data_IF_128987735753
#
_entry.id   IF_128987735753
#
_cell.length_a   1.000
_cell.length_b   1.000
_cell.length_c   1.000
_cell.angle_alpha   90.00
_cell.angle_beta   90.00
_cell.angle_gamma   90.00
#
_symmetry.space_group_name_H-M   'P 1'
#
loop_
_entity.id
_entity.type
_entity.pdbx_description
1 polymer ?
#
# COMPACT_ATOMS: atom_id res chain seq x y z
N UNK A 1 -6.48 7.47 -29.81
CA UNK A 1 -5.50 8.36 -29.09
C UNK A 1 -3.89 7.92 -30.00
N UNK A 2 -3.80 8.89 -30.69
CA UNK A 2 -2.63 8.51 -31.65
C UNK A 2 -1.15 9.23 -30.98
N UNK A 3 -0.08 8.25 -31.49
CA UNK A 3 1.33 8.99 -30.49
C UNK A 3 1.72 10.19 -30.20
N UNK A 4 0.88 10.82 -30.99
CA UNK A 4 1.32 12.68 -31.30
C UNK A 4 0.55 13.37 -29.82
N UNK A 5 -0.41 12.26 -29.05
CA UNK A 5 -1.29 12.53 -28.05
C UNK A 5 0.00 12.50 -26.88
N UNK A 6 1.00 11.76 -26.85
CA UNK A 6 2.26 11.69 -25.63
C UNK A 6 2.56 12.80 -25.25
N UNK A 7 1.79 13.75 -24.76
CA UNK A 7 2.46 14.62 -23.88
C UNK A 7 3.19 14.43 -22.80
N UNK A 8 4.52 15.19 -22.48
CA UNK A 8 5.05 14.72 -21.11
C UNK A 8 4.65 15.26 -19.74
N UNK A 9 3.60 15.99 -20.13
CA UNK A 9 3.02 16.43 -18.66
C UNK A 9 1.79 15.52 -18.03
N UNK A 10 1.39 14.56 -19.29
CA UNK A 10 -0.07 13.69 -19.46
C UNK A 10 1.05 12.18 -18.59
N UNK A 11 2.15 12.24 -19.13
CA UNK A 11 3.25 10.82 -18.49
C UNK A 11 3.53 11.30 -17.01
N UNK A 12 3.53 12.85 -16.87
CA UNK A 12 4.16 12.99 -15.51
C UNK A 12 2.69 13.31 -14.46
N UNK A 13 1.67 13.96 -14.92
CA UNK A 13 0.83 14.18 -13.85
C UNK A 13 -0.61 13.79 -14.37
N UNK A 14 -0.42 13.03 -15.70
CA UNK A 14 -1.87 11.74 -15.83
C UNK A 14 -2.60 12.95 -16.38
N UNK A 15 -4.28 12.39 -16.44
CA UNK A 15 -5.30 13.77 -17.05
C UNK A 15 -5.71 14.52 -15.37
N UNK A 16 -4.77 14.87 -15.19
CA UNK A 16 -5.10 15.67 -13.91
C UNK A 16 -5.21 16.86 -14.73
N UNK A 17 -6.35 17.24 -14.33
CA UNK A 17 -7.26 19.29 -15.11
C UNK A 17 -7.66 19.60 -13.71
N UNK A 18 -8.05 20.69 -13.73
CA UNK A 18 -8.51 21.90 -12.50
C UNK A 18 -10.18 21.41 -12.16
N UNK A 19 -10.22 20.64 -13.58
CA UNK A 19 -11.99 20.21 -13.13
C UNK A 19 -12.14 19.28 -11.92
N UNK A 20 -11.07 18.24 -12.34
CA UNK A 20 -10.97 16.93 -11.18
C UNK A 20 -10.93 17.95 -9.60
N UNK A 21 -10.85 18.56 -9.30
CA UNK A 21 -10.90 19.63 -8.15
C UNK A 21 -12.41 19.93 -7.98
N UNK A 22 -13.19 19.12 -6.65
CA UNK A 22 -14.68 19.43 -7.07
C UNK A 22 -14.50 20.49 -6.05
N UNK A 23 -14.31 21.79 -6.29
CA UNK A 23 -14.89 22.98 -5.34
C UNK A 23 -16.39 23.39 -4.60
N UNK A 24 -17.43 22.44 -5.39
CA UNK A 24 -18.52 22.38 -4.97
C UNK A 24 -19.29 21.75 -4.02
N UNK A 25 -18.33 20.30 -3.75
CA UNK A 25 -18.43 19.42 -2.88
C UNK A 25 -18.41 19.55 -1.29
N UNK A 26 -19.32 19.70 -0.56
CA UNK A 26 -19.02 20.62 1.20
C UNK A 26 -18.46 19.34 1.67
N UNK A 27 -18.58 17.94 1.17
CA UNK A 27 -17.58 16.73 2.18
C UNK A 27 -16.28 17.14 1.47
N UNK A 28 -15.74 17.45 0.94
CA UNK A 28 -14.52 17.36 -0.20
C UNK A 28 -13.93 19.00 0.47
N UNK A 29 -14.71 20.17 0.31
CA UNK A 29 -13.71 21.13 1.30
C UNK A 29 -13.81 21.10 2.74
N UNK A 30 -14.37 20.39 3.07
CA UNK A 30 -14.63 20.09 4.73
C UNK A 30 -13.24 19.48 4.87
N UNK A 31 -13.31 18.04 4.13
CA UNK A 31 -11.69 17.03 4.37
C UNK A 31 -10.39 17.71 4.04
N UNK A 32 -10.85 19.09 2.75
CA UNK A 32 -9.33 19.52 2.57
C UNK A 32 -9.20 20.61 3.44
N UNK A 33 -9.81 21.31 4.34
CA UNK A 33 -9.85 22.07 5.18
C UNK A 33 -9.44 21.29 6.60
N UNK A 34 -9.81 20.33 6.62
CA UNK A 34 -8.99 19.61 8.12
C UNK A 34 -7.90 19.31 8.14
N UNK A 35 -7.77 18.60 6.86
CA UNK A 35 -6.41 18.03 6.42
C UNK A 35 -5.29 19.30 6.00
N UNK A 36 -5.79 20.16 5.94
CA UNK A 36 -4.94 21.64 5.50
C UNK A 36 -4.34 22.38 7.03
N UNK A 37 -5.44 22.28 7.68
CA UNK A 37 -5.30 22.99 9.33
C UNK A 37 -4.56 22.28 10.29
N UNK A 38 -4.89 20.53 10.09
CA UNK A 38 -3.88 19.79 11.12
C UNK A 38 -2.75 19.70 10.27
N UNK A 39 -2.35 20.01 8.86
CA UNK A 39 -1.21 19.95 8.14
C UNK A 39 -0.32 21.30 8.95
N UNK A 40 -0.80 21.71 8.64
CA UNK A 40 -0.39 23.85 9.40
C UNK A 40 -0.09 23.42 10.89
N UNK A 41 -0.79 23.20 11.52
CA UNK A 41 -1.02 22.63 13.44
C UNK A 41 0.35 21.70 13.24
N UNK A 42 0.52 21.04 12.85
CA UNK A 42 1.35 20.14 12.92
C UNK A 42 3.08 20.48 12.52
N UNK A 43 3.20 20.97 11.23
CA UNK A 43 4.18 21.70 11.39
C UNK A 43 4.48 23.11 11.80
N UNK A 44 3.50 23.78 12.53
CA UNK A 44 3.83 24.76 13.78
C UNK A 44 4.51 23.90 14.83
N UNK A 45 3.77 22.84 15.06
CA UNK A 45 4.31 22.25 16.39
C UNK A 45 5.80 21.68 16.45
N UNK A 46 6.06 21.58 14.97
CA UNK A 46 7.48 20.37 14.65
C UNK A 46 8.25 21.73 14.75
N UNK A 47 8.24 23.11 14.33
CA UNK A 47 8.72 24.39 14.43
C UNK A 47 8.71 24.63 15.78
N UNK A 48 7.89 25.08 16.21
CA UNK A 48 8.01 25.29 17.71
C UNK A 48 8.77 24.60 19.14
N UNK A 49 8.33 22.94 18.75
CA UNK A 49 9.28 22.00 19.49
C UNK A 49 10.43 22.00 18.63
N UNK A 50 11.11 22.14 17.95
CA UNK A 50 12.60 21.81 17.09
C UNK A 50 12.32 20.73 16.89
N UNK A 51 11.62 20.18 16.53
CA UNK A 51 12.03 18.37 16.37
C UNK A 51 12.07 18.11 14.93
N UNK A 52 12.54 19.36 14.01
CA UNK A 52 12.85 18.46 12.85
C UNK A 52 14.34 18.36 13.06
N UNK A 53 14.91 18.51 13.28
CA UNK A 53 16.63 17.86 14.04
C UNK A 53 16.28 16.45 14.53
N UNK A 54 15.69 16.31 15.29
CA UNK A 54 15.82 14.94 16.10
C UNK A 54 15.14 14.03 14.99
N UNK A 55 13.96 14.42 14.29
CA UNK A 55 13.08 13.92 13.19
C UNK A 55 13.45 13.51 12.21
N UNK A 56 14.75 14.46 11.25
CA UNK A 56 15.87 14.05 10.05
C UNK A 56 16.54 13.11 10.70
N UNK A 57 17.27 13.11 11.83
CA UNK A 57 18.79 12.40 11.86
C UNK A 57 18.53 11.44 12.51
N UNK A 58 17.23 11.33 13.55
CA UNK A 58 17.07 9.96 14.47
C UNK A 58 16.06 8.90 13.33
N UNK A 59 15.07 9.32 12.69
CA UNK A 59 14.18 8.74 11.72
C UNK A 59 14.21 8.87 10.57
N UNK A 60 13.90 9.91 9.91
CA UNK A 60 13.97 9.97 8.32
C UNK A 60 15.10 8.97 7.57
N UNK A 61 16.41 9.51 7.96
CA UNK A 61 17.48 9.10 7.51
C UNK A 61 18.16 7.87 8.19
N UNK A 62 17.21 7.54 9.04
CA UNK A 62 17.95 6.02 9.99
C UNK A 62 17.42 4.48 8.99
N UNK A 63 18.91 4.13 9.24
CA UNK A 63 19.34 2.61 8.69
C UNK A 63 18.59 1.54 9.78
N UNK A 64 18.66 1.85 10.81
CA UNK A 64 18.36 1.02 12.50
C UNK A 64 17.32 0.36 11.72
N UNK A 65 17.09 -1.00 11.69
CA UNK A 65 15.76 -2.11 11.89
C UNK A 65 15.02 -1.87 12.15
N UNK A 66 15.31 -1.32 13.91
CA UNK A 66 14.03 -1.13 14.22
C UNK A 66 13.43 -0.01 14.56
N UNK A 67 14.66 1.23 13.97
CA UNK A 67 13.27 2.38 13.96
C UNK A 67 12.65 2.16 12.40
N UNK A 68 13.47 1.14 11.58
CA UNK A 68 12.24 1.38 10.03
C UNK A 68 11.16 0.71 10.65
N UNK A 69 11.66 -0.39 11.28
CA UNK A 69 10.07 -1.06 11.75
C UNK A 69 8.97 -0.71 11.91
N UNK A 70 9.49 0.42 13.38
CA UNK A 70 8.50 1.27 14.18
C UNK A 70 7.76 2.31 13.03
N UNK A 71 9.14 2.46 12.04
CA UNK A 71 7.99 3.69 10.97
C UNK A 71 7.61 3.28 10.39
N UNK A 72 7.49 2.19 9.78
CA UNK A 72 6.19 0.52 9.46
C UNK A 72 5.18 0.71 9.74
N UNK A 73 5.05 0.33 11.14
CA UNK A 73 3.81 0.03 12.20
C UNK A 73 3.34 1.75 12.04
N UNK A 74 3.87 2.96 12.53
CA UNK A 74 3.42 3.98 12.30
C UNK A 74 2.56 4.30 11.09
N UNK A 75 3.20 4.35 10.08
CA UNK A 75 2.47 4.44 8.98
C UNK A 75 1.44 3.59 8.39
N UNK A 76 1.49 2.06 9.05
CA UNK A 76 0.22 1.70 8.86
C UNK A 76 -1.29 1.83 9.63
N UNK A 77 -0.36 2.64 11.40
CA UNK A 77 -2.04 2.87 12.42
C UNK A 77 -2.37 4.76 11.39
N UNK A 78 -1.15 5.13 10.58
CA UNK A 78 -1.83 6.92 9.94
C UNK A 78 -2.78 6.12 9.10
N UNK A 79 -2.73 5.45 8.07
CA UNK A 79 -3.23 4.90 7.06
C UNK A 79 -4.95 3.55 7.91
N UNK A 80 -4.65 3.15 9.09
CA UNK A 80 -5.68 2.55 9.69
C UNK A 80 -6.71 3.38 9.85
N UNK A 81 -6.30 4.59 10.60
CA UNK A 81 -6.77 5.66 10.76
C UNK A 81 -7.85 6.02 9.20
N UNK A 82 -7.14 6.31 8.62
CA UNK A 82 -7.31 6.66 6.96
C UNK A 82 -8.66 6.04 6.74
N UNK A 83 -8.60 4.29 6.69
CA UNK A 83 -9.28 3.74 5.74
C UNK A 83 -10.37 2.90 7.21
N UNK A 84 -10.23 3.33 8.40
CA UNK A 84 -11.45 3.40 9.27
C UNK A 84 -12.10 4.88 9.10
N UNK A 85 -12.13 5.63 9.02
CA UNK A 85 -12.76 6.92 8.22
C UNK A 85 -13.95 6.75 7.66
N UNK A 86 -12.78 6.23 5.87
CA UNK A 86 -13.67 5.48 4.56
C UNK A 86 -14.89 4.41 4.91
N UNK A 87 -14.52 3.27 6.09
CA UNK A 87 -15.57 2.63 6.38
C UNK A 87 -16.48 3.42 7.50
N UNK A 88 -16.64 4.28 7.68
CA UNK A 88 -17.41 5.22 8.78
C UNK A 88 -18.16 5.36 7.48
N UNK A 89 -17.76 6.71 6.83
CA UNK A 89 -18.42 7.23 5.93
C UNK A 89 -19.51 6.07 4.73
N UNK A 90 -19.27 4.90 4.74
CA UNK A 90 -19.82 3.62 3.97
C UNK A 90 -20.37 3.51 4.62
N UNK A 91 -20.76 2.64 5.81
CA UNK A 91 -21.33 2.42 6.68
C UNK A 91 -22.75 3.40 7.20
N UNK A 92 -22.27 4.94 7.37
CA UNK A 92 -23.39 5.37 7.89
C UNK A 92 -24.44 5.97 6.17
N UNK A 93 -23.25 5.98 4.87
CA UNK A 93 -24.26 6.10 3.94
C UNK A 93 -25.17 4.90 3.95
N UNK A 94 -24.97 3.65 4.01
CA UNK A 94 -25.87 2.32 3.71
C UNK A 94 -27.20 2.56 5.07
N UNK A 95 -26.34 2.89 6.47
CA UNK A 95 -27.66 3.48 7.35
C UNK A 95 -28.58 4.73 7.00
N UNK A 96 -28.25 5.42 5.85
CA UNK A 96 -28.91 6.60 5.93
C UNK A 96 -29.64 6.70 5.07
N UNK A 97 -29.01 5.35 4.20
CA UNK A 97 -29.83 4.98 2.25
C UNK A 97 -30.84 3.93 2.78
N UNK A 98 -32.35 4.78 2.98
CA UNK A 98 -33.27 3.79 3.16
C UNK A 98 -34.51 4.54 2.80
N UNK A 99 -35.18 3.46 2.01
CA UNK A 99 -36.69 3.88 1.42
C UNK A 99 -36.11 5.13 0.50
N UNK A 100 -36.86 6.23 0.27
CA UNK A 100 -37.04 7.14 -0.85
C UNK A 100 -35.92 8.56 -0.13
N UNK A 101 -34.70 7.61 0.76
CA UNK A 101 -33.66 8.55 1.11
C UNK A 101 -32.49 8.19 0.57
N UNK A 102 -31.55 8.45 -0.37
CA UNK A 102 -30.51 8.28 -1.25
C UNK A 102 -29.09 8.39 -0.22
N UNK A 103 -29.35 8.95 1.10
CA UNK A 103 -28.07 9.28 1.85
C UNK A 103 -27.49 10.75 1.66
N UNK A 104 -26.17 10.71 1.89
CA UNK A 104 -25.42 11.79 1.93
C UNK A 104 -24.02 11.54 1.00
N UNK A 105 -23.54 10.48 0.40
CA UNK A 105 -22.66 10.52 -0.67
C UNK A 105 -23.53 10.10 -1.97
N UNK A 106 -22.96 11.35 -2.98
CA UNK A 106 -23.22 10.36 -4.12
C UNK A 106 -22.60 9.19 -4.63
N UNK A 107 -23.05 8.09 -6.00
CA UNK A 107 -23.00 6.99 -6.08
C UNK A 107 -21.76 6.75 -6.22
N UNK A 108 -20.81 8.14 -7.26
CA UNK A 108 -19.49 8.40 -7.57
C UNK A 108 -18.42 8.72 -6.42
N UNK A 109 -18.90 8.85 -5.31
CA UNK A 109 -18.02 8.89 -4.30
C UNK A 109 -17.98 7.94 -3.53
N UNK A 110 -19.47 7.42 -3.61
CA UNK A 110 -19.84 5.69 -2.41
C UNK A 110 -18.53 4.73 -3.11
N UNK A 111 -18.04 4.83 -4.51
CA UNK A 111 -17.65 3.60 -5.09
C UNK A 111 -15.89 4.19 -5.10
N UNK A 112 -15.45 5.39 -5.28
CA UNK A 112 -14.29 5.72 -4.83
C UNK A 112 -13.76 5.57 -3.14
N UNK A 113 -14.78 6.03 -2.51
CA UNK A 113 -14.66 5.56 -0.94
C UNK A 113 -14.52 3.53 -1.02
N UNK A 114 -15.28 2.90 -1.31
CA UNK A 114 -15.24 2.03 -1.23
C UNK A 114 -14.09 1.28 -1.85
N UNK A 115 -12.95 1.72 -2.87
CA UNK A 115 -12.14 1.51 -3.56
C UNK A 115 -10.61 2.08 -2.59
N UNK A 116 -10.96 3.44 -2.18
CA UNK A 116 -10.02 3.88 -1.33
C UNK A 116 -9.44 3.15 0.08
N UNK A 117 -10.63 2.68 0.24
CA UNK A 117 -10.78 1.57 2.10
C UNK A 117 -10.30 0.24 1.64
N UNK A 118 -10.89 -0.44 0.38
CA UNK A 118 -10.26 -1.76 -0.01
C UNK A 118 -9.01 -1.58 -0.38
N UNK A 119 -8.02 -0.93 -0.28
CA UNK A 119 -6.70 -0.33 -1.42
C UNK A 119 -5.62 -0.12 -0.20
N UNK A 120 -6.83 0.79 0.60
CA UNK A 120 -5.60 1.42 2.00
C UNK A 120 -5.72 0.44 2.79
N UNK A 121 -6.61 -0.81 3.68
CA UNK A 121 -6.38 -1.46 4.04
C UNK A 121 -5.80 -2.71 3.95
N UNK A 122 -5.98 -3.13 2.36
CA UNK A 122 -4.43 -4.41 2.08
C UNK A 122 -3.21 -3.66 2.33
N UNK A 123 -2.97 -2.67 1.10
CA UNK A 123 -1.52 -2.45 0.88
C UNK A 123 -1.31 -1.85 1.89
N UNK A 124 -1.81 -0.52 2.62
CA UNK A 124 -0.80 0.04 3.47
C UNK A 124 -1.58 0.20 4.99
N UNK A 125 -2.56 -0.70 5.60
CA UNK A 125 -2.32 -1.48 6.74
C UNK A 125 -1.79 -2.38 7.17
N UNK A 126 -2.65 -3.73 6.67
CA UNK A 126 -1.83 -5.12 6.74
C UNK A 126 -0.20 -5.48 6.11
N UNK A 127 -0.42 -5.04 5.62
CA UNK A 127 1.10 -4.38 4.75
C UNK A 127 2.25 -4.11 5.58
N UNK A 128 2.46 -2.77 5.24
CA UNK A 128 2.97 -2.00 6.59
C UNK A 128 3.10 -2.45 7.96
N UNK A 129 1.91 -3.07 8.47
CA UNK A 129 2.14 -3.58 9.95
C UNK A 129 3.25 -4.61 9.81
N UNK A 130 2.63 -5.90 9.25
CA UNK A 130 3.57 -7.16 9.22
C UNK A 130 4.92 -6.92 9.06
N UNK A 131 5.13 -6.08 8.07
CA UNK A 131 6.40 -5.85 7.28
C UNK A 131 7.16 -5.07 8.47
N UNK A 132 6.78 -4.38 9.06
CA UNK A 132 7.00 -3.65 10.30
C UNK A 132 7.70 -4.47 11.30
N UNK A 133 6.77 -5.47 11.68
CA UNK A 133 6.78 -6.38 13.16
C UNK A 133 8.07 -7.23 12.49
N UNK A 134 7.97 -7.70 11.06
CA UNK A 134 9.02 -8.62 10.69
C UNK A 134 10.39 -7.95 10.73
N UNK A 135 10.33 -6.84 10.03
CA UNK A 135 11.56 -6.04 10.09
C UNK A 135 12.54 -6.07 11.60
N UNK A 136 11.89 -5.50 12.62
CA UNK A 136 11.65 -5.52 14.53
C UNK A 136 12.17 -6.34 14.66
N UNK A 137 11.62 -8.02 14.51
CA UNK A 137 11.70 -8.79 15.03
C UNK A 137 12.46 -9.75 14.59
N UNK A 138 12.53 -10.11 13.28
CA UNK A 138 13.21 -11.13 12.40
C UNK A 138 14.80 -10.74 13.15
N UNK A 139 15.78 -9.93 12.62
CA UNK A 139 17.13 -9.56 12.83
C UNK A 139 17.54 -10.39 14.29
N UNK A 140 16.36 -10.10 15.76
CA UNK A 140 16.68 -10.29 16.68
C UNK A 140 16.38 -11.64 17.03
N UNK A 141 15.38 -12.29 17.06
CA UNK A 141 15.36 -13.37 16.81
C UNK A 141 16.51 -14.14 16.30
N UNK A 142 17.12 -14.13 14.99
CA UNK A 142 18.12 -14.67 14.79
C UNK A 142 19.77 -14.50 15.31
N UNK A 143 19.64 -13.19 15.95
CA UNK A 143 20.91 -12.74 16.43
C UNK A 143 21.67 -12.11 15.85
N UNK A 144 21.15 -11.31 14.16
CA UNK A 144 22.20 -10.36 13.83
C UNK A 144 21.70 -9.15 14.20
N UNK A 145 22.83 -8.18 14.16
CA UNK A 145 22.69 -6.82 14.52
C UNK A 145 22.15 -6.13 14.07
N UNK A 146 21.96 -6.27 12.32
CA UNK A 146 21.02 -5.26 11.22
C UNK A 146 20.54 -6.25 10.34
N UNK A 147 19.63 -5.91 9.48
CA UNK A 147 19.21 -6.51 8.53
C UNK A 147 20.17 -6.40 7.25
N UNK A 148 20.74 -7.46 6.28
CA UNK A 148 21.82 -7.52 5.07
C UNK A 148 21.95 -6.52 4.62
N UNK A 149 20.99 -5.55 4.19
CA UNK A 149 21.23 -4.05 3.35
C UNK A 149 20.13 -3.10 3.64
N UNK A 150 20.68 -2.39 5.26
CA UNK A 150 20.18 -1.27 5.77
C UNK A 150 19.86 -0.37 4.94
N UNK A 151 20.40 0.28 4.14
CA UNK A 151 20.12 1.11 2.75
C UNK A 151 18.96 1.17 2.64
N UNK A 152 19.09 -0.29 1.97
CA UNK A 152 17.42 -0.59 0.87
C UNK A 152 16.55 -1.04 1.76
N UNK A 153 16.72 -1.12 3.26
CA UNK A 153 15.49 -1.24 4.31
C UNK A 153 14.68 0.13 4.52
N UNK A 154 15.91 1.00 4.62
CA UNK A 154 15.03 2.64 4.30
C UNK A 154 14.44 3.15 3.23
N UNK A 155 15.23 2.22 2.15
CA UNK A 155 14.50 2.93 0.60
C UNK A 155 13.07 2.43 0.46
N UNK A 156 13.01 1.13 0.52
CA UNK A 156 11.77 0.15 0.53
C UNK A 156 10.68 1.10 1.47
N UNK A 157 11.28 1.32 3.03
CA UNK A 157 10.31 2.49 3.45
C UNK A 157 9.72 3.56 3.13
N UNK A 158 10.36 4.20 2.25
CA UNK A 158 10.45 5.94 1.71
C UNK A 158 9.20 5.12 0.35
N UNK A 159 9.53 4.46 -0.32
CA UNK A 159 9.02 3.30 -1.41
C UNK A 159 7.30 3.39 -0.81
N UNK A 160 7.27 2.34 0.08
CA UNK A 160 5.93 1.93 0.75
C UNK A 160 5.55 3.43 1.46
N UNK A 161 5.72 4.56 1.36
CA UNK A 161 5.44 5.91 2.80
C UNK A 161 5.10 6.48 1.08
N UNK A 162 5.77 6.92 -0.19
CA UNK A 162 5.32 7.33 -1.44
C UNK A 162 4.15 6.62 -1.96
N UNK A 163 4.24 5.93 -2.29
CA UNK A 163 2.45 4.48 -2.27
C UNK A 163 1.27 5.59 -1.79
N UNK A 164 1.90 5.10 -0.35
CA UNK A 164 0.39 5.55 0.45
C UNK A 164 0.34 7.43 0.36
N UNK A 165 1.42 7.64 0.08
CA UNK A 165 0.72 9.05 -0.56
C UNK A 165 0.22 9.89 -1.54
N UNK A 166 0.66 8.52 -2.38
CA UNK A 166 -0.04 8.97 -4.16
C UNK A 166 -1.87 8.30 -3.66
N UNK A 167 -2.06 7.55 -2.90
CA UNK A 167 -3.62 7.10 -2.62
C UNK A 167 -4.31 8.08 -1.17
N UNK A 168 -3.36 9.25 -0.64
CA UNK A 168 -3.66 10.31 0.30
C UNK A 168 -4.21 11.52 -0.69
N UNK A 169 -3.59 11.55 -2.13
CA UNK A 169 -3.92 12.65 -3.20
C UNK A 169 -5.48 12.88 -3.39
N UNK A 170 -5.98 11.59 -3.06
CA UNK A 170 -7.20 11.58 -3.73
C UNK A 170 -8.33 12.54 -2.53
N UNK A 171 -7.42 12.75 -1.46
CA UNK A 171 -8.40 13.95 -0.39
C UNK A 171 -8.28 15.27 -0.83
N UNK A 172 -7.16 15.20 -1.70
CA UNK A 172 -7.09 16.68 -2.31
C UNK A 172 -7.90 17.11 -3.47
N UNK A 173 -7.40 15.52 -4.23
CA UNK A 173 -7.89 16.19 -5.77
C UNK A 173 -9.59 15.58 -6.01
N UNK A 174 -10.15 14.90 -4.93
CA UNK A 174 -11.53 14.64 -4.71
C UNK A 174 -12.18 13.23 -6.00
N UNK A 175 -10.58 12.78 -6.80
CA UNK A 175 -10.78 11.61 -7.46
C UNK A 175 -9.71 10.18 -7.10
N UNK A 176 -10.60 8.95 -7.25
CA UNK A 176 -9.76 7.80 -7.14
C UNK A 176 -10.22 7.08 -7.61
N UNK A 177 -10.26 5.53 -7.85
CA UNK A 177 -10.66 4.60 -9.00
C UNK A 177 -12.01 4.42 -8.35
N UNK A 178 -12.64 4.08 -8.93
CA UNK A 178 -14.33 3.79 -8.60
C UNK A 178 -14.32 2.21 -9.23
N UNK A 179 -13.42 1.39 -8.97
CA UNK A 179 -13.11 0.34 -9.46
C UNK A 179 -13.29 -1.09 -8.60
N UNK A 180 -13.11 -0.70 -7.45
CA UNK A 180 -12.82 -1.79 -6.46
C UNK A 180 -11.16 -1.77 -6.43
N UNK A 181 -10.46 -2.72 -5.37
CA UNK A 181 -9.24 -2.72 -4.72
C UNK A 181 -8.59 -3.16 -5.81
N UNK A 182 -9.01 -4.55 -6.68
CA UNK A 182 -8.54 -5.10 -7.70
C UNK A 182 -8.13 -4.63 -9.39
N UNK A 183 -9.65 -3.34 -9.18
CA UNK A 183 -9.28 -3.03 -10.99
C UNK A 183 -9.28 -3.59 -12.37
N UNK A 184 -10.33 -4.40 -12.13
CA UNK A 184 -10.64 -5.27 -13.32
C UNK A 184 -10.80 -4.27 -14.38
N UNK A 185 -10.08 -4.62 -15.39
CA UNK A 185 -11.16 -4.70 -16.94
C UNK A 185 -12.44 -4.97 -16.95
N UNK A 186 -13.30 -4.68 -17.60
CA UNK A 186 -12.98 -3.04 -18.72
C UNK A 186 -13.32 -1.93 -17.44
N UNK A 187 -13.76 -2.41 -16.15
CA UNK A 187 -13.78 -0.95 -15.65
C UNK A 187 -12.93 0.38 -15.29
N UNK A 188 -11.71 -0.20 -14.83
CA UNK A 188 -10.29 0.29 -14.92
C UNK A 188 -9.95 0.51 -16.16
N UNK A 189 -10.33 0.63 -17.70
CA UNK A 189 -10.24 0.74 -18.60
C UNK A 189 -10.71 2.38 -19.00
N UNK A 190 -9.70 2.80 -19.86
CA UNK A 190 -10.06 4.54 -20.18
C UNK A 190 -11.05 4.82 -21.01
N UNK A 191 -12.19 3.80 -21.24
CA UNK A 191 -13.61 3.61 -21.99
C UNK A 191 -14.55 3.76 -20.57
N UNK A 192 -14.13 3.14 -20.04
CA UNK A 192 -15.08 3.52 -18.55
C UNK A 192 -14.53 3.98 -17.27
N UNK A 193 -13.45 3.87 -17.06
CA UNK A 193 -13.13 5.01 -16.11
C UNK A 193 -11.34 6.38 -16.75
N UNK A 194 -12.14 7.31 -18.07
CA UNK A 194 -11.56 7.96 -18.05
C UNK A 194 -10.83 9.10 -17.40
N UNK A 195 -11.22 9.17 -15.93
CA UNK A 195 -10.55 9.87 -14.73
C UNK A 195 -8.93 9.67 -14.83
N UNK A 196 -8.16 10.68 -13.74
CA UNK A 196 -6.96 10.11 -13.51
C UNK A 196 -6.97 9.57 -11.94
N UNK A 197 -8.17 8.75 -11.68
CA UNK A 197 -8.37 7.90 -10.29
C UNK A 197 -7.50 6.99 -10.11
N UNK A 198 -7.90 6.11 -11.97
CA UNK A 198 -7.37 4.31 -11.90
C UNK A 198 -5.90 5.11 -12.13
N UNK A 199 -5.44 6.15 -12.91
CA UNK A 199 -3.59 6.26 -12.69
C UNK A 199 -3.29 6.36 -11.71
N UNK A 200 -3.57 7.13 -10.26
CA UNK A 200 -3.42 7.24 -9.24
C UNK A 200 -3.40 5.99 -8.62
N UNK A 201 -4.41 4.95 -8.25
CA UNK A 201 -4.34 3.42 -7.74
C UNK A 201 -3.34 2.83 -8.83
N UNK A 202 -2.85 2.73 -9.73
CA UNK A 202 -1.88 2.11 -10.66
C UNK A 202 -0.51 2.65 -10.01
N UNK A 203 -0.36 4.19 -9.88
CA UNK A 203 0.96 4.34 -9.24
C UNK A 203 1.23 4.54 -7.85
N UNK A 204 0.34 4.20 -7.27
CA UNK A 204 0.15 3.92 -5.33
C UNK A 204 0.63 2.85 -5.47
N UNK A 205 0.52 1.86 -6.33
CA UNK A 205 0.51 0.48 -5.61
C UNK A 205 2.14 -0.20 -6.76
N UNK A 206 1.98 0.46 -7.85
CA UNK A 206 3.36 0.31 -8.48
C UNK A 206 5.07 0.97 -7.68
N UNK A 207 4.52 2.02 -6.89
CA UNK A 207 5.56 2.55 -6.18
C UNK A 207 5.90 1.51 -4.49
N UNK A 208 4.81 1.41 -4.33
CA UNK A 208 4.66 0.51 -2.77
C UNK A 208 5.44 -1.11 -3.07
N UNK A 209 4.82 -1.62 -4.52
CA UNK A 209 5.01 -3.17 -4.33
C UNK A 209 6.73 -2.90 -4.98
N UNK A 210 6.85 -2.14 -5.65
CA UNK A 210 8.81 -2.01 -5.48
C UNK A 210 9.39 -2.03 -4.14
N UNK A 211 8.94 -1.10 -3.14
CA UNK A 211 9.46 -0.67 -1.55
C UNK A 211 8.91 -2.49 -1.36
N UNK A 212 7.89 -2.95 -1.34
CA UNK A 212 7.88 -4.59 -0.85
C UNK A 212 8.54 -5.72 -1.47
N UNK A 213 8.91 -5.15 -2.23
CA UNK A 213 9.59 -6.58 -3.22
C UNK A 213 11.48 -6.19 -2.86
N UNK A 214 11.64 -5.05 -2.82
CA UNK A 214 12.94 -4.80 -2.05
C UNK A 214 12.89 -5.22 -0.34
N UNK A 215 11.89 -4.85 0.59
CA UNK A 215 11.63 -5.28 1.25
C UNK A 215 12.10 -6.79 1.84
N UNK A 216 10.90 -7.87 1.15
CA UNK A 216 11.48 -9.12 0.91
C UNK A 216 12.55 -9.67 0.29
N UNK A 217 13.27 -9.05 -0.15
CA UNK A 217 14.65 -9.48 -0.87
C UNK A 217 15.72 -9.56 0.19
N UNK A 218 15.77 -8.16 0.82
CA UNK A 218 16.11 -7.89 1.85
C UNK A 218 15.99 -8.74 3.12
N UNK A 219 14.87 -9.19 3.76
CA UNK A 219 14.62 -10.05 4.52
C UNK A 219 14.63 -11.17 4.60
N UNK A 220 14.39 -11.91 3.31
CA UNK A 220 15.42 -13.27 3.11
C UNK A 220 16.88 -13.08 3.17
N UNK A 221 17.66 -12.52 2.46
CA UNK A 221 18.82 -12.77 2.47
C UNK A 221 19.15 -12.13 3.75
N UNK A 222 18.47 -11.61 4.60
CA UNK A 222 18.65 -11.76 6.12
C UNK A 222 19.17 -13.27 6.76
N UNK A 223 17.75 -13.32 7.05
CA UNK A 223 17.81 -15.02 7.27
C UNK A 223 18.31 -15.96 6.94
N UNK A 224 18.49 -16.13 5.54
CA UNK A 224 19.43 -17.04 4.96
C UNK A 224 20.69 -16.81 5.39
N UNK A 225 21.44 -15.15 5.41
CA UNK A 225 22.77 -14.92 5.56
C UNK A 225 23.35 -14.62 6.64
N UNK A 226 22.41 -14.11 7.34
CA UNK A 226 22.84 -13.58 9.22
C UNK A 226 22.55 -14.03 10.00
N UNK A 227 22.22 -15.31 10.22
CA UNK A 227 21.82 -16.15 11.54
C UNK A 227 23.24 -15.92 12.50
N UNK A 228 23.22 -16.00 13.41
CA UNK A 228 23.84 -16.39 14.44
C UNK A 228 24.85 -17.81 14.09
N UNK A 229 25.65 -17.63 14.39
CA UNK A 229 26.57 -18.91 14.69
C UNK A 229 25.98 -20.24 15.38
N UNK A 230 25.90 -21.08 14.92
CA UNK A 230 25.42 -22.77 15.09
C UNK A 230 23.65 -22.64 15.29
N UNK A 231 22.84 -21.44 14.86
CA UNK A 231 21.28 -21.30 14.59
C UNK A 231 21.38 -22.08 12.95
N UNK A 232 21.46 -23.31 12.98
CA UNK A 232 20.61 -24.25 11.70
C UNK A 232 19.36 -23.38 11.28
N UNK A 233 18.76 -23.68 10.37
CA UNK A 233 17.61 -23.42 9.44
C UNK A 233 16.48 -24.04 10.69
N UNK A 234 16.64 -25.32 11.21
CA UNK A 234 15.70 -25.65 12.30
C UNK A 234 15.62 -25.66 13.50
N UNK A 235 16.74 -24.81 13.95
CA UNK A 235 16.34 -23.96 15.41
C UNK A 235 15.89 -22.73 15.46
N UNK A 236 15.83 -22.01 14.04
CA UNK A 236 14.65 -20.47 14.21
C UNK A 236 13.74 -20.65 15.08
N UNK A 237 13.54 -19.62 15.10
CA UNK A 237 12.17 -19.26 16.03
C UNK A 237 10.98 -19.42 15.18
N UNK A 238 9.20 -19.81 15.34
CA UNK A 238 8.99 -20.38 14.17
C UNK A 238 8.38 -19.10 13.53
N UNK A 239 8.22 -17.70 14.09
CA UNK A 239 8.17 -16.64 13.82
C UNK A 239 9.08 -15.95 12.67
N UNK A 240 10.10 -16.93 12.82
CA UNK A 240 11.31 -16.29 11.48
C UNK A 240 10.79 -17.09 10.63
N UNK A 241 10.36 -18.38 10.80
CA UNK A 241 10.49 -19.38 9.68
C UNK A 241 8.96 -19.07 9.21
N UNK A 242 7.98 -18.32 9.33
CA UNK A 242 6.92 -17.68 9.03
C UNK A 242 6.97 -16.56 7.58
N UNK A 243 7.97 -15.39 8.44
CA UNK A 243 8.50 -14.66 8.58
C UNK A 243 9.55 -15.18 6.80
N UNK A 244 10.44 -15.95 6.94
CA UNK A 244 11.08 -16.57 5.65
C UNK A 244 10.07 -17.33 4.49
N UNK A 245 9.00 -18.06 4.86
CA UNK A 245 7.88 -18.06 3.60
C UNK A 245 7.39 -17.12 3.43
N UNK A 246 7.12 -16.17 4.33
CA UNK A 246 6.15 -14.75 3.53
C UNK A 246 7.20 -14.33 2.99
N UNK A 247 8.84 -13.81 3.25
CA UNK A 247 9.24 -12.73 1.92
C UNK A 247 9.79 -13.91 1.18
N UNK A 248 9.65 -15.03 1.12
CA UNK A 248 9.91 -15.93 -0.57
C UNK A 248 8.38 -15.86 -1.43
N UNK A 249 7.03 -15.64 -0.90
CA UNK A 249 6.08 -15.52 -1.80
C UNK A 249 6.37 -13.97 -2.39
N UNK A 250 6.89 -12.98 -1.33
CA UNK A 250 6.68 -11.50 -1.78
C UNK A 250 8.03 -12.04 -2.94
N UNK A 251 8.89 -12.19 -2.82
CA UNK A 251 9.94 -12.06 -4.19
C UNK A 251 9.40 -12.75 -5.40
N UNK A 252 8.59 -13.30 -5.00
CA UNK A 252 7.96 -14.29 -5.99
C UNK A 252 6.77 -13.75 -6.57
N UNK A 253 6.13 -13.13 -6.18
CA UNK A 253 4.52 -12.78 -6.76
C UNK A 253 4.44 -11.13 -6.80
N UNK A 254 5.13 -10.23 -5.78
CA UNK A 254 5.11 -9.02 -6.07
C UNK A 254 5.25 -8.22 -7.49
N UNK A 255 6.68 -9.15 -8.35
CA UNK A 255 7.00 -8.94 -9.90
C UNK A 255 5.45 -8.91 -10.09
N UNK A 256 4.86 -9.81 -10.18
CA UNK A 256 3.74 -10.19 -11.48
C UNK A 256 2.64 -9.32 -11.03
N UNK A 257 2.34 -8.62 -9.60
CA UNK A 257 1.25 -7.49 -9.72
C UNK A 257 2.12 -6.01 -9.98
N UNK A 258 3.24 -5.99 -10.15
CA UNK A 258 3.95 -4.67 -10.81
C UNK A 258 3.60 -4.85 -12.30
N UNK A 259 4.13 -5.88 -12.95
CA UNK A 259 4.11 -6.20 -14.61
C UNK A 259 2.33 -6.12 -15.13
N UNK A 260 1.60 -6.66 -14.15
CA UNK A 260 -0.19 -6.61 -14.58
C UNK A 260 -0.53 -5.05 -14.55
N UNK A 261 -0.14 -4.39 -13.73
CA UNK A 261 -0.74 -2.98 -13.32
C UNK A 261 0.19 -2.12 -14.02
N UNK A 262 1.72 -2.45 -14.67
CA UNK A 262 2.49 -1.53 -16.03
C UNK A 262 1.68 -1.51 -17.15
N UNK A 263 1.07 -3.25 -17.39
CA UNK A 263 0.40 -3.68 -18.61
C UNK A 263 -0.85 -2.71 -18.39
N UNK A 264 -1.80 -2.38 -17.41
CA UNK A 264 -2.93 -1.86 -17.22
C UNK A 264 -2.28 -0.36 -17.53
N UNK A 265 -1.72 0.17 -17.38
CA UNK A 265 -0.86 1.83 -17.55
C UNK A 265 -0.52 1.81 -18.64
N UNK A 266 -0.13 0.92 -19.37
CA UNK A 266 -0.13 1.05 -21.06
C UNK A 266 -0.91 1.43 -22.03
N UNK A 267 -2.21 0.39 -21.46
CA UNK A 267 -3.56 0.31 -21.92
C UNK A 267 -3.92 1.59 -21.61
N UNK A 268 -3.86 2.37 -20.63
CA UNK A 268 -4.85 3.86 -20.06
C UNK A 268 -4.10 4.78 -20.98
N UNK A 269 -2.60 5.07 -20.80
CA UNK A 269 -1.32 5.91 -21.56
C UNK A 269 -0.96 6.25 -22.78
N UNK A 270 -0.92 4.63 -23.26
CA UNK A 270 -0.33 4.63 -23.96
C UNK A 270 -1.50 3.85 -25.36
N UNK A 271 -1.87 3.80 -24.80
CA UNK A 271 -3.32 3.34 -26.11
C UNK A 271 -2.78 1.46 -26.45
N UNK A 272 -2.11 0.88 -25.63
CA UNK A 272 -1.61 -0.51 -25.81
C UNK A 272 -3.16 -1.10 -25.82
N UNK A 273 -3.51 -2.59 -25.81
CA UNK A 273 -4.35 -3.50 -25.92
C UNK A 273 -4.20 -4.29 -25.22
N UNK A 274 -3.91 -4.94 -23.80
CA UNK A 274 -3.69 -6.08 -23.14
C UNK A 274 -5.09 -6.05 -22.99
N UNK A 275 -6.06 -5.86 -22.30
CA UNK A 275 -7.39 -5.78 -21.73
C UNK A 275 -8.11 -5.15 -22.62
N UNK A 276 -8.09 -4.53 -23.83
CA UNK A 276 -9.34 -4.28 -24.04
C UNK A 276 -9.65 -5.52 -25.15
N UNK A 277 -10.74 -5.90 -25.38
CA UNK A 277 -11.77 -7.08 -26.10
C UNK A 277 -11.78 -6.63 -27.06
N UNK A 278 -12.51 -5.47 -27.38
CA UNK A 278 -12.87 -4.71 -29.08
C UNK A 278 -11.56 -4.50 -29.72
N UNK A 279 -10.27 -4.69 -28.81
CA UNK A 279 -9.39 -4.35 -29.95
C UNK A 279 -8.10 -5.61 -29.83
N UNK A 280 -8.38 -6.89 -29.54
CA UNK A 280 -7.77 -8.06 -29.56
C UNK A 280 -7.25 -8.27 -28.25
N UNK A 281 -7.43 -7.40 -27.35
CA UNK A 281 -6.93 -7.53 -25.79
C UNK A 281 -7.67 -8.91 -25.31
N UNK A 282 -7.04 -9.23 -23.73
CA UNK A 282 -8.39 -10.14 -23.60
C UNK A 282 -8.32 -9.93 -21.54
N UNK A 283 -9.55 -9.23 -21.20
CA UNK A 283 -9.76 -9.27 -19.71
C UNK A 283 -9.66 -10.22 -18.62
N UNK A 284 -9.50 -11.40 -18.97
CA UNK A 284 -9.31 -12.49 -18.23
C UNK A 284 -8.19 -12.74 -18.32
N UNK A 285 -6.77 -12.42 -19.00
CA UNK A 285 -5.22 -12.27 -18.83
C UNK A 285 -5.47 -11.20 -17.05
N UNK A 286 -5.81 -10.52 -17.34
CA UNK A 286 -5.58 -9.70 -16.41
C UNK A 286 -5.87 -10.03 -15.18
N UNK A 287 -7.44 -11.11 -14.74
CA UNK A 287 -7.94 -11.74 -13.73
C UNK A 287 -6.79 -12.60 -13.64
N UNK A 288 -6.43 -13.40 -14.10
CA UNK A 288 -5.22 -14.65 -14.00
C UNK A 288 -4.28 -14.12 -13.46
N UNK A 289 -3.41 -13.22 -13.53
CA UNK A 289 -2.03 -12.45 -13.46
C UNK A 289 -2.06 -11.73 -11.76
N UNK A 290 -3.59 -10.82 -12.54
CA UNK A 290 -3.78 -10.43 -10.42
C UNK A 290 -4.14 -11.45 -9.05
N UNK A 291 -4.47 -12.70 -9.55
CA UNK A 291 -4.86 -13.49 -8.70
C UNK A 291 -3.58 -14.29 -8.72
N UNK A 292 -2.41 -14.57 -9.60
CA UNK A 292 -1.00 -15.24 -9.35
C UNK A 292 -0.83 -14.61 -8.46
N UNK A 293 -0.89 -12.61 -8.20
CA UNK A 293 -0.18 -12.33 -6.99
C UNK A 293 -1.07 -12.61 -5.60
N UNK A 294 -2.73 -12.44 -6.19
CA UNK A 294 -3.55 -12.14 -5.33
C UNK A 294 -4.29 -13.15 -3.65
N UNK A 295 -4.12 -14.36 -4.44
CA UNK A 295 -3.85 -15.45 -3.44
C UNK A 295 -2.55 -15.65 -2.30
N UNK A 296 -1.09 -15.23 -3.10
CA UNK A 296 -0.04 -15.66 -2.02
C UNK A 296 -0.03 -14.11 -1.06
N UNK A 297 -0.72 -13.35 -1.67
CA UNK A 297 -0.85 -12.30 -0.82
C UNK A 297 -1.27 -12.53 0.21
N UNK A 298 -2.71 -13.07 0.63
CA UNK A 298 -3.66 -13.46 1.68
C UNK A 298 -2.82 -14.67 2.93
N UNK A 299 -1.62 -15.23 2.04
CA UNK A 299 -0.67 -15.97 2.38
C UNK A 299 0.64 -15.39 3.58
N UNK A 300 0.90 -14.41 2.49
CA UNK A 300 2.00 -13.23 2.96
C UNK A 300 1.23 -12.74 3.89
N UNK A 301 0.16 -12.00 4.03
CA UNK A 301 -0.49 -11.68 5.47
C UNK A 301 -0.42 -12.76 6.64
N UNK A 302 -0.97 -13.70 6.34
CA UNK A 302 -1.71 -14.53 7.46
C UNK A 302 -0.31 -15.64 8.12
N UNK A 303 0.60 -15.66 7.19
CA UNK A 303 1.88 -16.37 7.61
C UNK A 303 2.24 -15.78 9.16
N UNK A 304 2.92 -14.94 8.96
CA UNK A 304 3.42 -14.02 10.14
C UNK A 304 2.42 -14.02 11.15
N UNK A 305 1.25 -14.32 10.81
CA UNK A 305 0.00 -13.61 12.45
C UNK A 305 0.14 -15.36 12.81
N UNK A 306 0.48 -16.80 12.22
CA UNK A 306 0.21 -18.02 12.91
C UNK A 306 1.69 -17.84 13.44
N UNK A 307 2.80 -16.99 12.75
CA UNK A 307 3.74 -16.95 13.55
C UNK A 307 4.09 -15.94 15.24
N UNK A 308 3.69 -15.24 15.15
CA UNK A 308 2.87 -14.30 16.27
C UNK A 308 2.12 -15.27 17.34
N UNK A 309 1.11 -16.06 16.79
CA UNK A 309 0.03 -16.79 17.81
C UNK A 309 0.86 -18.07 17.97
N UNK A 310 1.82 -18.73 17.67
CA UNK A 310 2.75 -20.08 17.85
C UNK A 310 3.62 -19.64 19.14
N UNK A 311 4.44 -18.40 18.81
CA UNK A 311 5.30 -17.86 19.82
C UNK A 311 4.39 -17.62 21.26
N UNK A 312 3.55 -16.95 20.90
CA UNK A 312 2.47 -16.60 22.36
C UNK A 312 2.12 -17.79 22.71
N UNK A 313 1.33 -18.93 22.09
CA UNK A 313 0.99 -19.94 22.95
C UNK A 313 2.29 -21.07 23.38
N UNK A 314 2.94 -20.98 22.51
CA UNK A 314 4.47 -21.80 23.67
C UNK A 314 4.91 -21.08 24.74
N UNK A 315 5.11 -19.60 24.37
CA UNK A 315 5.46 -18.95 25.83
C UNK A 315 4.24 -18.94 27.16
N UNK A 316 3.43 -18.80 26.73
CA UNK A 316 2.35 -19.06 27.69
C UNK A 316 1.92 -20.43 28.31
N UNK A 317 2.26 -21.46 27.64
CA UNK A 317 2.14 -23.04 27.88
C UNK A 317 3.36 -23.46 28.51
N UNK A 318 3.87 -22.90 28.15
CA UNK A 318 5.71 -23.04 28.91
C UNK A 318 6.33 -24.44 28.52
N UNK A 319 5.94 -24.32 27.03
CA UNK A 319 6.35 -25.79 26.09
C UNK A 319 7.09 -25.12 24.94
N UNK A 320 7.88 -26.14 24.53
CA UNK A 320 9.31 -26.13 23.71
C UNK A 320 8.40 -26.30 22.31
N UNK A 321 8.56 -25.54 21.55
CA UNK A 321 8.19 -26.14 20.22
C UNK A 321 9.19 -26.74 19.11
#
# INVERSE_FOLDING_TARGET
>A
MTMSDLNLTNLIFGRLSLEAIPYNEPILIGTFAMVAIGGLAFLAAMFKFRLWGPLWRNWITSIDHKKIGIMYMVLGIIMLLRGFADALMMRAQQAMAFGDNPGFLPPHHFDQVFTAHGTIMIFFVAMPLVTGLMNYVVPLQIGARDVSFPFLNNFSFWMTTFGAMLTMVSLFIGEFGKTGWLAFPPLSGIAASPDVGVDYYIWSLQVAGVGTTLSGVNLLATIIKMRAPGMSMMKMPIFTWTALCTNALIVATFPILTITLAMLSLDRIAGFNFFTNELGGNPMLYVNLIWIWGHPEVYILVLPVFGVFSEIVSTFCGKRL
#
